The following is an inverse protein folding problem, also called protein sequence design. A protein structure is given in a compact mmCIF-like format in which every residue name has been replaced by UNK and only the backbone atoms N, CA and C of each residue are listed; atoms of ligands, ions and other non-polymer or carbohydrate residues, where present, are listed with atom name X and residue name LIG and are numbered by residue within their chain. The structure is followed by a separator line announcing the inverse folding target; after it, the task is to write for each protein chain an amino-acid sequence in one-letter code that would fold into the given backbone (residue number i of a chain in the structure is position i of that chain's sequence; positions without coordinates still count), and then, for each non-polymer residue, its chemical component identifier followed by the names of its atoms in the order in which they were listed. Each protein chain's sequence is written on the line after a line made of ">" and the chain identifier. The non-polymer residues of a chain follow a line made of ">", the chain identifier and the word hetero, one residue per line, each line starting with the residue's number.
data_IF_764266746084
#
_entry.id   IF_764266746084
#
_cell.length_a   1.000
_cell.length_b   1.000
_cell.length_c   1.000
_cell.angle_alpha   90.00
_cell.angle_beta   90.00
_cell.angle_gamma   90.00
#
_symmetry.space_group_name_H-M   'P 1'
#
loop_
_entity.id
_entity.type
_entity.pdbx_description
1 polymer ?
#
# COMPACT_ATOMS: atom_id res chain seq x y z
N UNK A 1 -5.70 27.20 -5.03
CA UNK A 1 -4.84 26.40 -4.01
C UNK A 1 -5.58 25.20 -3.50
N UNK A 2 -4.80 23.82 -4.40
CA UNK A 2 -5.39 22.44 -4.80
C UNK A 2 -4.55 21.87 -3.24
N UNK A 3 -5.42 21.11 -2.21
CA UNK A 3 -4.73 20.48 -1.60
C UNK A 3 -4.40 19.56 -2.28
N UNK A 4 -2.92 19.21 -2.34
CA UNK A 4 -3.03 17.57 -2.43
C UNK A 4 -2.67 16.81 -1.60
N UNK A 5 -3.21 16.11 -1.75
CA UNK A 5 -3.52 14.71 -0.83
C UNK A 5 -1.91 13.79 -1.14
N UNK A 6 -1.42 13.78 -0.31
CA UNK A 6 0.11 12.91 -0.07
C UNK A 6 -0.16 11.78 0.94
N UNK A 7 0.37 10.73 0.47
CA UNK A 7 0.77 9.17 1.55
C UNK A 7 2.26 8.97 1.25
N UNK A 8 2.49 8.76 2.46
CA UNK A 8 3.33 8.12 2.84
C UNK A 8 3.35 6.59 3.12
N UNK A 9 4.34 5.85 2.12
CA UNK A 9 4.44 4.86 2.30
C UNK A 9 5.79 4.11 2.46
N UNK A 10 5.74 3.41 3.70
CA UNK A 10 7.30 2.75 4.15
C UNK A 10 7.52 1.28 3.61
N UNK A 11 8.45 1.54 2.98
CA UNK A 11 9.46 0.43 2.22
C UNK A 11 9.94 -0.49 3.34
N UNK A 12 9.96 -1.89 2.75
CA UNK A 12 10.69 -2.70 3.52
C UNK A 12 12.53 -2.76 2.94
N UNK A 13 12.87 -1.95 2.50
CA UNK A 13 14.19 -1.12 2.08
C UNK A 13 14.31 -0.29 3.16
N UNK A 14 13.52 0.52 4.40
CA UNK A 14 13.46 1.80 5.15
C UNK A 14 13.40 2.83 4.30
N UNK A 15 12.71 2.82 2.63
CA UNK A 15 12.66 3.88 2.39
C UNK A 15 11.38 4.45 2.82
N UNK A 16 10.89 5.67 2.89
CA UNK A 16 9.98 6.71 3.20
C UNK A 16 9.50 7.25 1.74
N UNK A 17 8.36 6.68 0.90
CA UNK A 17 8.47 7.56 -0.05
C UNK A 17 6.56 8.17 -0.07
N UNK A 18 7.02 9.38 -0.64
CA UNK A 18 5.69 10.35 -0.34
C UNK A 18 4.84 10.20 -1.68
N UNK A 19 3.71 9.47 -2.04
CA UNK A 19 2.77 9.33 -3.08
C UNK A 19 2.28 10.04 -2.97
N UNK A 20 1.88 11.23 -4.22
CA UNK A 20 0.56 11.98 -4.52
C UNK A 20 -0.57 11.26 -4.78
N UNK A 21 -1.35 11.29 -4.35
CA UNK A 21 -2.49 10.42 -4.67
C UNK A 21 -3.55 11.83 -5.50
N UNK A 22 -4.44 12.57 -5.24
CA UNK A 22 -5.07 13.55 -5.73
C UNK A 22 -4.87 14.58 -5.13
N UNK A 23 -5.89 15.61 -5.83
CA UNK A 23 -6.05 17.01 -5.83
C UNK A 23 -7.36 17.01 -5.28
N UNK A 24 -8.58 16.38 -4.99
CA UNK A 24 -9.52 16.23 -4.73
C UNK A 24 -10.26 15.31 -3.79
N UNK A 25 -10.94 15.96 -2.72
CA UNK A 25 -11.70 14.80 -1.38
C UNK A 25 -12.56 14.09 -2.14
N UNK A 26 -13.73 14.48 -3.31
CA UNK A 26 -14.21 12.92 -3.71
C UNK A 26 -13.53 12.19 -4.81
N UNK A 27 -12.13 12.37 -5.21
CA UNK A 27 -11.01 10.98 -5.67
C UNK A 27 -10.71 10.58 -4.73
N UNK A 28 -10.33 11.11 -3.15
CA UNK A 28 -9.87 10.42 -2.22
C UNK A 28 -11.15 9.20 -1.51
N UNK A 29 -12.45 9.63 -1.49
CA UNK A 29 -13.47 8.74 -1.27
C UNK A 29 -13.73 8.14 -2.77
N UNK A 30 -13.71 7.82 -3.41
CA UNK A 30 -13.28 6.88 -4.53
C UNK A 30 -12.54 5.90 -4.57
N UNK A 31 -11.18 6.15 -4.23
CA UNK A 31 -10.27 5.36 -4.80
C UNK A 31 -9.88 3.76 -3.53
N UNK A 32 -9.63 3.12 -4.21
CA UNK A 32 -9.17 1.92 -3.52
C UNK A 32 -8.32 1.55 -3.12
N UNK A 33 -8.25 0.08 -2.10
CA UNK A 33 -7.03 -0.29 -1.66
C UNK A 33 -6.18 -0.86 -2.76
N UNK A 34 -6.77 -1.43 -3.88
CA UNK A 34 -6.43 -1.54 -5.09
C UNK A 34 -5.54 -1.16 -6.17
N UNK A 35 -5.93 0.53 -6.52
CA UNK A 35 -5.24 1.52 -6.52
C UNK A 35 -3.78 2.20 -6.11
N UNK A 36 -3.99 2.34 -4.73
CA UNK A 36 -3.13 2.78 -3.75
C UNK A 36 -2.32 1.21 -4.01
N UNK A 37 -2.66 0.17 -4.21
CA UNK A 37 -1.29 -1.06 -4.05
C UNK A 37 -0.39 -1.02 -5.95
N UNK A 38 -1.48 -0.91 -6.95
CA UNK A 38 -0.83 -0.56 -8.11
C UNK A 38 0.20 0.91 -8.43
N UNK A 39 -0.17 1.79 -7.54
CA UNK A 39 0.85 2.93 -7.50
C UNK A 39 2.62 3.18 -6.64
N UNK A 40 1.81 1.90 -5.30
CA UNK A 40 3.07 1.51 -4.46
C UNK A 40 4.03 0.46 -5.44
N UNK A 41 3.57 -0.58 -6.23
CA UNK A 41 4.56 -1.61 -7.06
C UNK A 41 5.20 -0.67 -8.29
N UNK A 42 4.77 0.66 -8.62
CA UNK A 42 5.09 1.56 -9.95
C UNK A 42 6.35 2.18 -9.49
N UNK A 43 5.56 2.58 -8.38
CA UNK A 43 6.62 3.46 -7.48
C UNK A 43 7.95 2.82 -6.64
N UNK A 44 7.57 1.71 -6.10
CA UNK A 44 8.85 0.68 -5.51
C UNK A 44 9.15 -0.40 -6.55
N UNK A 45 9.80 -0.13 -7.47
CA UNK A 45 10.55 -1.34 -8.01
C UNK A 45 11.27 -2.58 -7.11
N UNK A 46 11.86 -2.33 -6.17
CA UNK A 46 12.26 -3.44 -4.99
C UNK A 46 11.15 -4.21 -4.30
N UNK A 47 9.58 -3.63 -4.69
CA UNK A 47 8.42 -4.07 -4.21
C UNK A 47 7.92 -5.14 -5.34
N UNK A 48 8.18 -5.03 -6.18
CA UNK A 48 7.29 -5.41 -7.83
C UNK A 48 8.13 -6.48 -7.73
N UNK A 49 9.89 -6.98 -7.25
CA UNK A 49 10.36 -7.78 -7.42
C UNK A 49 9.83 -9.20 -6.23
N UNK A 50 9.32 -8.90 -5.41
CA UNK A 50 8.62 -9.72 -4.61
C UNK A 50 6.90 -9.86 -4.75
N UNK A 51 6.39 -9.05 -5.57
CA UNK A 51 4.76 -8.73 -6.37
C UNK A 51 4.52 -9.24 -7.65
N UNK A 52 5.64 -9.88 -8.33
CA UNK A 52 5.73 -10.38 -9.73
C UNK A 52 6.64 -11.76 -9.33
N UNK A 53 6.02 -13.21 -8.94
CA UNK A 53 6.21 -13.98 -10.26
C UNK A 53 4.79 -14.77 -10.00
N UNK A 54 4.37 -15.19 -10.81
CA UNK A 54 3.59 -16.02 -11.14
C UNK A 54 3.20 -17.22 -9.76
N UNK A 55 1.47 -16.45 -9.33
CA UNK A 55 0.73 -18.20 -9.08
C UNK A 55 0.74 -18.49 -7.21
N UNK A 56 2.47 -17.64 -6.83
CA UNK A 56 2.33 -18.18 -5.12
C UNK A 56 3.18 -17.52 -4.22
N UNK A 57 3.27 -15.99 -4.16
CA UNK A 57 3.92 -14.99 -3.02
C UNK A 57 2.88 -14.43 -2.59
N UNK A 58 2.30 -14.17 -1.94
CA UNK A 58 1.37 -13.33 -0.98
C UNK A 58 2.11 -12.92 0.28
N UNK A 59 3.76 -12.80 0.13
CA UNK A 59 4.72 -12.33 1.12
C UNK A 59 4.17 -10.55 1.58
N UNK A 60 3.94 -10.06 0.31
CA UNK A 60 3.82 -9.09 0.74
C UNK A 60 2.54 -8.01 1.27
N UNK A 61 2.72 -8.04 2.35
CA UNK A 61 1.10 -7.41 2.83
C UNK A 61 1.41 -5.60 3.34
N UNK A 62 0.10 -4.78 2.54
CA UNK A 62 0.07 -3.45 3.31
C UNK A 62 -0.78 -3.66 4.72
N UNK A 63 -0.05 -2.43 5.67
CA UNK A 63 -0.43 -2.55 7.09
C UNK A 63 -1.10 -1.01 6.97
N UNK A 64 -2.23 -0.60 7.39
CA UNK A 64 -2.98 1.02 8.22
C UNK A 64 -3.08 0.81 9.33
N UNK A 65 -2.10 1.33 10.05
CA UNK A 65 -2.89 1.47 11.81
C UNK A 65 -3.57 0.21 12.19
N UNK A 66 -2.80 -0.51 12.29
CA UNK A 66 -2.95 -2.23 12.48
C UNK A 66 -4.19 -2.72 11.69
N UNK A 67 -4.60 -2.33 11.03
CA UNK A 67 -5.37 -2.94 9.75
C UNK A 67 -4.92 -2.99 9.06
N UNK A 68 -4.84 -4.76 8.42
CA UNK A 68 -4.19 -5.23 6.58
C UNK A 68 -5.25 -4.64 5.72
N UNK A 69 -4.66 -4.10 4.42
CA UNK A 69 -4.90 -3.64 3.36
C UNK A 69 -5.83 -5.16 2.49
N UNK A 70 -5.79 -6.33 2.58
CA UNK A 70 -5.78 -7.50 1.83
C UNK A 70 -7.01 -7.37 1.42
N UNK A 71 -8.27 -6.44 1.36
CA UNK A 71 -9.15 -6.18 0.57
C UNK A 71 -8.68 -5.41 -0.40
N UNK A 72 -8.85 -5.58 -1.35
CA UNK A 72 -8.49 -4.80 -2.67
C UNK A 72 -9.62 -3.88 -3.33
N UNK A 73 -11.08 -4.31 -3.04
CA UNK A 73 -12.26 -3.63 -3.24
C UNK A 73 -12.76 -2.70 -2.44
N UNK A 74 -12.04 -2.30 -1.08
CA UNK A 74 -12.31 -1.85 -0.15
C UNK A 74 -11.54 -0.39 -0.30
N UNK A 75 -12.77 0.50 0.35
CA UNK A 75 -12.60 2.20 -0.06
C UNK A 75 -10.69 2.87 1.29
N UNK A 76 -10.19 3.83 0.52
CA UNK A 76 -8.86 4.09 1.17
C UNK A 76 -9.37 4.94 2.76
N UNK A 77 -11.01 5.53 2.58
CA UNK A 77 -11.82 6.13 3.50
C UNK A 77 -12.21 5.28 4.39
N UNK A 78 -12.82 3.80 4.39
CA UNK A 78 -13.26 3.00 5.49
C UNK A 78 -11.67 2.99 6.66
N UNK A 79 -10.74 2.62 5.83
CA UNK A 79 -9.88 2.18 7.00
C UNK A 79 -9.41 3.87 7.67
N UNK A 80 -10.24 4.60 7.65
CA UNK A 80 -9.72 5.80 7.86
C UNK A 80 -8.52 6.81 7.24
N UNK A 81 -8.10 6.29 6.30
CA UNK A 81 -6.90 6.97 5.46
C UNK A 81 -6.83 8.13 5.31
N UNK A 82 -6.25 9.08 5.86
CA UNK A 82 -6.25 10.64 4.89
C UNK A 82 -5.58 11.21 4.78
N UNK A 83 -4.64 12.77 4.41
CA UNK A 83 -3.93 13.21 3.98
C UNK A 83 -2.96 12.78 4.93
N UNK A 84 -1.42 12.60 4.82
CA UNK A 84 -0.41 12.24 5.01
C UNK A 84 -0.11 11.14 6.14
N UNK A 85 -1.39 10.56 5.78
CA UNK A 85 -1.18 9.05 6.52
C UNK A 85 0.02 7.98 6.33
N UNK A 86 0.17 7.22 7.21
CA UNK A 86 2.22 6.35 6.65
C UNK A 86 1.20 4.77 6.85
N UNK A 87 1.70 4.25 5.61
CA UNK A 87 1.16 3.04 5.11
C UNK A 87 2.78 2.00 5.33
N UNK A 88 1.89 1.19 6.01
CA UNK A 88 4.10 0.02 6.29
C UNK A 88 3.61 -1.14 5.37
N UNK A 89 4.49 -1.36 4.29
CA UNK A 89 4.91 -2.61 3.75
C UNK A 89 5.54 -3.42 4.67
N UNK A 90 5.03 -4.83 4.81
CA UNK A 90 5.69 -5.85 5.69
C UNK A 90 5.64 -7.01 4.35
N UNK A 91 6.76 -8.04 4.97
CA UNK A 91 6.88 -9.03 4.40
C UNK A 91 6.76 -10.20 5.83
N UNK A 92 5.80 -11.14 5.05
CA UNK A 92 5.62 -12.05 5.68
C UNK A 92 6.84 -13.34 5.33
N UNK A 93 7.19 -13.52 6.24
CA UNK A 93 8.17 -14.98 6.05
C UNK A 93 7.84 -16.05 6.29
N UNK A 94 7.35 -17.28 5.26
CA UNK A 94 7.09 -18.48 5.12
C UNK A 94 8.14 -19.22 6.33
N UNK A 95 8.08 -19.12 7.54
CA UNK A 95 8.91 -20.11 8.58
C UNK A 95 8.24 -21.34 8.78
N UNK A 96 9.19 -22.71 8.19
CA UNK A 96 8.70 -23.80 8.68
C UNK A 96 8.87 -24.96 7.54
N UNK A 97 9.89 -25.44 7.41
CA UNK A 97 10.29 -26.89 6.53
C UNK A 97 9.34 -27.69 7.57
N UNK A 98 8.48 -28.02 6.87
CA UNK A 98 8.09 -29.69 7.27
C UNK A 98 8.98 -30.68 8.08
N UNK A 99 9.75 -31.14 9.30
CA UNK A 99 10.40 -32.27 9.61
C UNK A 99 10.48 -33.21 9.34
#
# INVERSE_FOLDING_TARGET
>A
MGKIYQVKVFGIDRELKVIDLCDSEEMMKKMTVLDLKKKVVERFPGTAGRLKKNNETNDLQMIFANQRLDDENELLYKYGIQHLSVIQLVVRLNGGLPA
#
